data_IF_779450280418
#
_entry.id   IF_779450280418
#
_cell.length_a   1.000
_cell.length_b   1.000
_cell.length_c   1.000
_cell.angle_alpha   90.00
_cell.angle_beta   90.00
_cell.angle_gamma   90.00
#
_symmetry.space_group_name_H-M   'P 1'
#
loop_
_entity.id
_entity.type
_entity.pdbx_description
1 polymer ?
#
# COMPACT_ATOMS: atom_id res chain seq x y z
N UNK A 1 13.35 7.65 -6.51
CA UNK A 1 12.22 6.88 -7.03
C UNK A 1 11.18 6.80 -6.38
N UNK A 2 9.39 7.34 -7.01
CA UNK A 2 7.96 7.72 -6.37
C UNK A 2 7.18 6.46 -6.89
N UNK A 3 6.45 6.46 -5.85
CA UNK A 3 5.18 5.56 -6.32
C UNK A 3 4.06 6.07 -5.98
N UNK A 4 2.84 6.01 -6.70
CA UNK A 4 1.70 6.28 -6.40
C UNK A 4 0.89 4.91 -7.02
N UNK A 5 -0.52 4.52 -6.01
CA UNK A 5 -1.64 3.27 -6.46
C UNK A 5 -2.65 3.55 -5.32
N UNK A 6 -4.00 3.49 -5.68
CA UNK A 6 -4.99 2.67 -5.06
C UNK A 6 -5.20 1.18 -5.38
N UNK A 7 -5.90 0.69 -4.51
CA UNK A 7 -6.52 -0.22 -3.85
C UNK A 7 -7.64 -0.10 -3.78
N UNK A 8 -8.79 -0.94 -4.47
CA UNK A 8 -10.07 -0.89 -3.72
C UNK A 8 -10.37 -2.52 -3.79
N UNK A 9 -10.77 -3.08 -2.26
CA UNK A 9 -11.04 -4.61 -2.08
C UNK A 9 -12.08 -4.69 -1.51
N UNK A 10 -13.01 -6.06 -1.45
CA UNK A 10 -13.72 -5.97 -0.74
C UNK A 10 -13.89 -7.30 0.43
N UNK A 11 -12.86 -7.15 1.08
CA UNK A 11 -12.23 -7.26 2.08
C UNK A 11 -10.63 -6.59 2.63
N UNK A 12 -10.52 -6.72 3.77
CA UNK A 12 -8.81 -6.16 4.80
C UNK A 12 -7.97 -7.29 3.57
N UNK A 13 -8.42 -8.52 4.08
CA UNK A 13 -7.12 -9.86 3.76
C UNK A 13 -6.75 -9.20 2.08
N UNK A 14 -7.86 -9.35 1.51
CA UNK A 14 -7.81 -8.89 -0.03
C UNK A 14 -7.17 -7.62 -0.46
N UNK A 15 -7.31 -6.83 0.65
CA UNK A 15 -6.67 -5.29 0.52
C UNK A 15 -5.20 -5.73 0.27
N UNK A 16 -4.55 -6.84 1.35
CA UNK A 16 -3.54 -6.15 1.84
C UNK A 16 -2.11 -7.52 1.04
N UNK A 17 -3.26 -8.66 0.39
CA UNK A 17 -2.86 -9.12 -0.84
C UNK A 17 -2.41 -8.55 -1.89
N UNK A 18 -3.66 -7.64 -2.51
CA UNK A 18 -3.20 -6.74 -3.50
C UNK A 18 -2.13 -5.68 -3.48
N UNK A 19 -1.68 -5.21 -2.10
CA UNK A 19 -0.78 -4.46 -1.91
C UNK A 19 0.67 -4.98 -2.04
N UNK A 20 0.89 -5.97 -2.03
CA UNK A 20 1.62 -7.25 -2.04
C UNK A 20 1.88 -7.34 -3.06
N UNK A 21 1.05 -7.65 -3.92
CA UNK A 21 0.85 -7.92 -5.38
C UNK A 21 1.50 -6.83 -6.08
N UNK A 22 1.12 -5.16 -5.52
CA UNK A 22 0.79 -3.83 -6.48
C UNK A 22 2.93 -3.57 -6.20
N UNK A 23 3.52 -4.24 -4.87
CA UNK A 23 4.66 -3.86 -4.66
C UNK A 23 5.48 -4.89 -5.26
N UNK A 24 5.48 -5.71 -5.36
CA UNK A 24 6.15 -6.70 -6.13
C UNK A 24 6.28 -6.27 -7.17
N UNK A 25 4.99 -5.72 -8.29
CA UNK A 25 5.39 -4.99 -9.19
C UNK A 25 6.22 -4.19 -9.38
N UNK A 26 6.38 -2.99 -8.24
CA UNK A 26 7.11 -1.75 -7.76
C UNK A 26 8.57 -2.17 -7.93
N UNK A 27 8.76 -3.64 -7.49
CA UNK A 27 10.14 -3.91 -6.80
C UNK A 27 10.68 -4.52 -7.95
N UNK A 28 10.32 -4.63 -9.07
CA UNK A 28 10.53 -5.73 -10.32
C UNK A 28 11.08 -4.21 -11.22
N UNK A 29 10.11 -3.29 -11.14
CA UNK A 29 10.89 -2.09 -12.27
C UNK A 29 11.65 -1.07 -11.48
N UNK A 30 11.48 -1.16 -10.10
CA UNK A 30 12.23 -0.11 -8.92
C UNK A 30 13.05 -0.60 -7.94
N UNK A 31 13.74 -1.75 -8.37
CA UNK A 31 14.62 -2.65 -7.13
C UNK A 31 15.09 -1.98 -6.13
N UNK A 32 15.38 -0.64 -5.56
CA UNK A 32 15.33 0.40 -4.54
C UNK A 32 14.02 -0.30 -3.41
N UNK A 33 13.03 -0.23 -4.63
CA UNK A 33 11.56 -0.69 -3.43
C UNK A 33 12.00 -2.39 -2.80
N UNK A 34 12.60 -2.86 -3.33
CA UNK A 34 12.58 -4.35 -2.39
C UNK A 34 12.99 -4.34 -0.87
N UNK A 35 14.50 -3.62 -0.84
CA UNK A 35 13.89 -3.07 0.72
C UNK A 35 13.51 -2.82 1.76
N UNK A 36 12.12 -1.54 1.17
CA UNK A 36 11.30 -1.13 2.28
C UNK A 36 10.06 -2.17 2.27
N UNK A 37 9.75 -2.94 1.20
CA UNK A 37 8.30 -3.58 0.96
C UNK A 37 8.00 -4.61 1.77
N UNK A 38 8.71 -4.80 2.96
CA UNK A 38 7.98 -5.45 3.91
C UNK A 38 7.31 -4.40 5.35
N UNK A 39 7.97 -3.21 4.95
CA UNK A 39 7.80 -2.21 5.92
C UNK A 39 6.47 -1.41 5.58
N UNK A 40 6.54 -1.52 3.91
CA UNK A 40 5.32 -0.82 3.44
C UNK A 40 4.05 -1.78 3.62
N UNK A 41 4.04 -3.20 3.61
CA UNK A 41 3.11 -4.43 3.84
C UNK A 41 2.11 -3.60 5.26
N UNK A 42 3.45 -3.66 6.36
CA UNK A 42 3.34 -3.55 7.94
C UNK A 42 2.23 -2.50 8.15
N UNK A 43 3.09 -1.15 7.48
CA UNK A 43 2.14 -0.28 7.86
C UNK A 43 0.56 0.23 7.04
N UNK A 44 0.92 -0.20 5.70
CA UNK A 44 -0.35 -0.16 5.16
C UNK A 44 -1.45 -1.35 6.06
N UNK A 45 -1.04 -2.26 6.35
CA UNK A 45 -1.55 -3.70 7.40
C UNK A 45 -2.16 -2.63 8.18
N UNK A 46 -1.63 -2.19 9.44
CA UNK A 46 -1.97 -1.23 10.54
C UNK A 46 -3.51 -0.10 10.64
N UNK A 47 -3.08 0.49 9.03
CA UNK A 47 -4.01 1.10 8.84
C UNK A 47 -5.27 0.59 8.53
N UNK A 48 -5.40 -0.31 7.40
CA UNK A 48 -6.44 -1.36 6.85
C UNK A 48 -6.91 -1.87 8.94
N UNK A 49 -6.59 -2.45 9.37
CA UNK A 49 -6.49 -2.70 10.27
C UNK A 49 -7.70 -2.20 11.18
N UNK A 50 -7.54 -1.03 11.20
CA UNK A 50 -8.26 0.12 12.09
C UNK A 50 -9.32 0.39 11.44
N UNK A 51 -9.43 0.04 10.58
CA UNK A 51 -11.08 0.03 9.82
C UNK A 51 -11.85 -0.49 10.74
N UNK A 52 -13.59 -0.53 10.42
CA UNK A 52 -14.19 -1.27 11.11
C UNK A 52 -14.66 -2.68 10.21
N UNK A 53 -15.28 -3.85 10.63
CA UNK A 53 -15.09 -4.92 9.68
C UNK A 53 -16.74 -4.71 9.49
N UNK A 54 -17.22 -4.38 7.79
CA UNK A 54 -18.67 -3.99 7.28
C UNK A 54 -18.21 -5.07 6.08
N UNK A 55 -19.04 -6.02 5.97
CA UNK A 55 -19.17 -6.91 4.67
C UNK A 55 -20.14 -5.93 3.77
N UNK A 56 -20.66 -4.49 3.85
CA UNK A 56 -21.72 -4.02 2.86
C UNK A 56 -20.45 -2.89 2.56
N UNK A 57 -18.94 -2.71 2.90
CA UNK A 57 -18.61 -1.91 2.30
C UNK A 57 -17.04 -2.17 1.75
N UNK A 58 -16.37 -1.60 1.00
CA UNK A 58 -14.97 -1.47 0.38
C UNK A 58 -14.28 -1.35 1.36
N UNK A 59 -12.33 -1.94 1.58
CA UNK A 59 -11.59 -1.05 1.78
C UNK A 59 -11.08 -0.59 0.27
N UNK A 60 -10.72 0.64 0.47
CA UNK A 60 -10.21 1.61 -0.13
C UNK A 60 -8.34 1.95 0.47
N UNK A 61 -7.54 1.81 -0.37
CA UNK A 61 -6.32 2.06 0.56
C UNK A 61 -5.64 3.03 -0.67
N UNK A 62 -5.08 4.65 -0.33
CA UNK A 62 -3.90 5.12 -1.61
C UNK A 62 -3.12 5.16 -0.55
N UNK A 63 -1.85 4.93 -1.57
CA UNK A 63 -0.47 4.55 -1.18
C UNK A 63 0.27 5.70 -2.23
N UNK A 64 1.19 6.19 -1.50
CA UNK A 64 2.11 6.82 -2.24
C UNK A 64 3.37 7.23 -1.25
N UNK A 65 4.59 6.94 -2.13
CA UNK A 65 5.86 7.05 -1.76
C UNK A 65 7.32 7.45 -2.42
N UNK A 66 8.09 7.52 -1.39
CA UNK A 66 9.14 8.02 -2.14
C UNK A 66 10.97 7.21 -1.61
N UNK A 67 11.78 6.72 -2.51
CA UNK A 67 13.12 6.78 -1.79
C UNK A 67 14.01 7.41 -2.67
N UNK A 68 14.82 8.54 -1.65
CA UNK A 68 15.96 9.31 -2.20
C UNK A 68 16.73 8.43 -1.79
N UNK A 69 18.00 8.23 -2.90
CA UNK A 69 19.05 7.62 -2.80
C UNK A 69 20.39 8.37 -2.98
N UNK A 70 21.23 8.18 -1.96
CA UNK A 70 22.54 8.84 -2.72
C UNK A 70 23.84 7.75 -2.55
N UNK A 71 24.88 8.30 -2.86
CA UNK A 71 26.40 7.72 -2.62
C UNK A 71 26.67 7.27 -0.80
N UNK A 72 26.52 5.89 -1.09
CA UNK A 72 26.58 5.64 0.33
C UNK A 72 25.08 4.37 0.41
N UNK A 73 24.18 4.91 -0.39
CA UNK A 73 22.75 4.22 0.14
C UNK A 73 21.65 4.52 -0.26
N UNK A 74 20.55 4.67 1.15
CA UNK A 74 19.20 5.32 1.24
C UNK A 74 19.23 6.11 2.17
N UNK A 75 18.85 8.08 1.65
CA UNK A 75 19.05 8.68 2.48
C UNK A 75 17.85 9.18 3.17
N UNK A 76 16.81 8.88 2.05
CA UNK A 76 15.16 9.24 2.90
C UNK A 76 14.21 8.31 2.35
N UNK A 77 13.42 8.24 2.96
CA UNK A 77 12.43 7.33 3.15
C UNK A 77 11.12 8.22 3.28
N UNK A 78 9.91 8.03 2.47
CA UNK A 78 8.88 9.11 2.58
C UNK A 78 7.41 8.27 2.15
N UNK A 79 6.81 7.87 3.27
CA UNK A 79 5.20 6.93 2.73
C UNK A 79 4.11 8.21 3.40
N UNK A 80 3.10 7.92 2.22
CA UNK A 80 1.99 8.51 2.50
C UNK A 80 0.90 7.35 2.39
N UNK A 81 0.22 6.92 3.26
CA UNK A 81 -1.19 5.63 3.35
C UNK A 81 -2.69 6.44 3.98
N UNK A 82 -3.45 6.52 3.09
CA UNK A 82 -5.03 6.46 3.80
C UNK A 82 -5.65 5.51 3.70
N UNK A 83 -6.48 5.40 4.54
CA UNK A 83 -7.78 3.79 4.33
C UNK A 83 -9.17 4.61 4.93
N UNK A 84 -9.79 3.93 3.99
CA UNK A 84 -11.52 4.57 4.39
C UNK A 84 -12.24 3.51 3.65
N UNK A 85 -13.64 3.61 4.51
CA UNK A 85 -14.31 2.62 3.59
C UNK A 85 -15.49 3.13 2.50
N UNK A 86 -15.55 2.74 1.44
CA UNK A 86 -16.12 2.62 0.39
C UNK A 86 -17.55 2.23 0.23
N UNK A 87 -18.98 2.65 0.42
CA UNK A 87 -20.01 1.83 0.22
C UNK A 87 -20.05 1.20 -1.09
N UNK A 88 -20.19 -0.20 -1.16
CA UNK A 88 -20.08 -0.99 -2.52
C UNK A 88 -21.26 -1.10 -3.25
N UNK A 89 -21.22 -0.49 -4.06
CA UNK A 89 -22.42 -0.46 -5.10
C UNK A 89 -22.50 -1.98 -6.02
N UNK A 90 -23.55 -2.18 -5.52
CA UNK A 90 -24.40 -3.47 -5.55
C UNK A 90 -24.08 -3.35 -7.50
N UNK A 91 -23.48 -4.53 -8.40
CA UNK A 91 -22.80 -4.75 -9.45
C UNK A 91 -24.28 -5.50 -10.42
#
# INVERSE_FOLDING_TARGET
>A
MNYSFNIKASSKKLAIEQIDARIRQLAATQPVHRKDKLHLIATAKVFIDMLEDDSKRDVFVSMSGSIGTAVGGIQQIGVSISTHLLQRVAS
#
